data_IF_061316074994
#
_entry.id   IF_061316074994
#
_cell.length_a   1.000
_cell.length_b   1.000
_cell.length_c   1.000
_cell.angle_alpha   90.00
_cell.angle_beta   90.00
_cell.angle_gamma   90.00
#
_symmetry.space_group_name_H-M   'P 1'
#
loop_
_entity.id
_entity.type
_entity.pdbx_description
1 polymer ?
#
# COMPACT_ATOMS: atom_id res chain seq x y z
N UNK A 1 5.20 -9.29 19.38
CA UNK A 1 5.62 -8.20 19.64
C UNK A 1 6.29 -7.46 18.18
N UNK A 2 4.72 -6.47 18.16
CA UNK A 2 5.57 -5.95 16.31
C UNK A 2 5.89 -4.21 17.30
N UNK A 3 7.28 -4.37 16.98
CA UNK A 3 7.87 -3.28 17.23
C UNK A 3 7.55 -2.80 15.98
N UNK A 4 6.52 -1.60 15.41
CA UNK A 4 6.55 -0.61 14.84
C UNK A 4 7.41 0.36 14.72
N UNK A 5 8.91 0.26 13.62
CA UNK A 5 9.59 1.38 13.61
C UNK A 5 9.14 2.88 13.06
N UNK A 6 8.68 2.96 13.65
CA UNK A 6 8.03 4.43 13.33
C UNK A 6 8.39 5.21 12.11
N UNK A 7 9.72 5.20 12.11
CA UNK A 7 10.26 5.81 11.01
C UNK A 7 10.28 5.47 9.70
N UNK A 8 10.30 3.83 9.55
CA UNK A 8 9.92 3.14 8.59
C UNK A 8 8.46 3.31 8.15
N UNK A 9 7.62 3.29 8.60
CA UNK A 9 6.01 3.44 9.01
C UNK A 9 5.80 4.95 7.91
N UNK A 10 6.39 5.75 8.97
CA UNK A 10 6.57 6.78 8.55
C UNK A 10 6.77 7.48 6.94
N UNK A 11 7.77 6.66 6.49
CA UNK A 11 8.71 6.66 4.92
C UNK A 11 7.83 5.85 4.03
N UNK A 12 6.98 4.77 4.31
CA UNK A 12 5.84 4.09 3.43
C UNK A 12 4.83 5.18 3.54
N UNK A 13 4.54 5.43 4.02
CA UNK A 13 3.28 6.37 3.75
C UNK A 13 3.60 7.30 2.92
N UNK A 14 4.93 8.26 3.51
CA UNK A 14 5.59 9.54 2.20
C UNK A 14 5.35 8.92 1.20
N UNK A 15 5.99 7.87 0.91
CA UNK A 15 6.17 7.66 -0.46
C UNK A 15 5.08 6.84 -0.92
N UNK A 16 4.03 6.41 -0.62
CA UNK A 16 2.25 5.97 -0.72
C UNK A 16 1.93 7.04 -1.53
N UNK A 17 1.97 8.59 -0.29
CA UNK A 17 1.67 9.99 -1.20
C UNK A 17 2.69 10.33 -2.24
N UNK A 18 3.65 9.88 -2.95
CA UNK A 18 4.18 10.03 -4.19
C UNK A 18 5.55 11.22 -3.74
N UNK A 19 6.04 11.24 -2.16
CA UNK A 19 6.52 11.98 -1.86
C UNK A 19 6.09 13.77 -2.07
N UNK A 20 4.97 13.61 -2.25
CA UNK A 20 4.18 15.59 -1.78
C UNK A 20 3.92 15.75 -1.02
N UNK A 21 4.85 16.67 -0.39
CA UNK A 21 4.76 17.38 1.18
C UNK A 21 3.57 18.38 1.25
N UNK A 22 3.39 18.62 0.03
CA UNK A 22 1.91 19.35 0.08
C UNK A 22 0.74 18.16 0.44
N UNK A 23 0.54 17.10 -0.32
CA UNK A 23 -0.12 15.76 0.27
C UNK A 23 -0.49 15.51 2.01
N UNK A 24 1.17 15.33 2.10
CA UNK A 24 1.64 14.83 3.46
C UNK A 24 1.45 15.98 4.57
N UNK A 25 1.14 17.17 4.22
CA UNK A 25 0.74 18.00 4.88
C UNK A 25 -0.99 18.22 5.14
N UNK A 26 -1.81 17.91 4.23
CA UNK A 26 -3.01 17.89 4.20
C UNK A 26 -3.65 16.29 5.11
N UNK A 27 -2.85 14.98 4.67
CA UNK A 27 -3.15 14.22 5.88
C UNK A 27 -2.32 14.50 7.38
N UNK A 28 -1.80 15.27 7.70
CA UNK A 28 -1.07 15.65 8.88
C UNK A 28 -2.84 16.72 9.78
N UNK A 29 -3.43 17.86 8.78
CA UNK A 29 -4.14 18.53 9.02
C UNK A 29 -5.30 17.74 9.13
N UNK A 30 -5.63 16.46 8.35
CA UNK A 30 -6.70 15.94 8.43
C UNK A 30 -6.60 14.88 9.83
N UNK A 31 -5.35 14.34 10.09
CA UNK A 31 -4.94 13.86 11.23
C UNK A 31 -5.27 14.46 12.60
N UNK A 32 -4.70 15.82 12.55
CA UNK A 32 -4.89 16.58 13.79
C UNK A 32 -6.46 17.30 13.96
N UNK A 33 -7.43 17.19 12.74
CA UNK A 33 -9.01 17.06 13.45
C UNK A 33 -9.29 16.17 14.25
N UNK A 34 -8.92 15.11 14.37
CA UNK A 34 -9.15 13.92 15.02
C UNK A 34 -8.81 13.95 16.30
N UNK A 35 -9.82 13.50 17.44
CA UNK A 35 -9.40 13.29 18.71
C UNK A 35 -8.37 12.10 18.61
N UNK A 36 -7.18 11.88 18.57
CA UNK A 36 -6.21 10.47 18.62
C UNK A 36 -5.76 10.47 20.11
N UNK A 37 -6.55 11.35 21.15
CA UNK A 37 -5.54 10.81 22.20
C UNK A 37 -6.11 9.79 23.15
N UNK A 38 -5.92 8.71 23.07
CA UNK A 38 -5.17 7.36 24.20
C UNK A 38 -5.87 7.52 25.45
N UNK A 39 -6.87 7.14 26.26
CA UNK A 39 -6.39 7.24 27.90
C UNK A 39 -6.55 6.26 28.27
N UNK A 40 -5.84 5.92 28.72
CA UNK A 40 -5.01 4.48 29.50
C UNK A 40 -5.59 3.72 30.47
N UNK A 41 -6.19 5.20 31.02
CA UNK A 41 -7.34 4.68 32.45
C UNK A 41 -9.13 4.36 31.96
N UNK A 42 -9.54 4.90 30.78
CA UNK A 42 -10.96 4.39 30.36
C UNK A 42 -11.06 4.01 29.08
N UNK A 43 -9.63 3.35 28.42
CA UNK A 43 -10.13 3.01 26.89
C UNK A 43 -10.02 4.23 25.92
N UNK A 44 -9.80 3.95 25.05
CA UNK A 44 -10.49 5.15 23.65
C UNK A 44 -11.90 5.31 24.45
N UNK A 45 -11.94 7.01 24.21
CA UNK A 45 -13.08 7.40 24.85
C UNK A 45 -13.53 7.79 23.19
N UNK A 46 -13.26 7.97 22.52
CA UNK A 46 -13.47 8.52 20.50
C UNK A 46 -12.83 6.97 19.64
N UNK A 47 -13.56 5.82 19.90
CA UNK A 47 -13.20 4.35 19.02
C UNK A 47 -13.26 4.80 17.99
N UNK A 48 -14.22 6.28 17.06
CA UNK A 48 -14.17 6.00 15.89
C UNK A 48 -13.57 6.79 15.01
N UNK A 49 -12.86 7.82 15.56
CA UNK A 49 -11.61 8.51 15.25
C UNK A 49 -10.27 7.92 14.89
N UNK A 50 -10.41 7.33 16.07
CA UNK A 50 -9.10 5.86 15.92
C UNK A 50 -9.42 5.25 15.31
N UNK A 51 -10.10 5.00 14.81
CA UNK A 51 -10.46 3.30 13.93
C UNK A 51 -10.71 3.85 12.47
N UNK A 52 -10.85 4.56 12.04
CA UNK A 52 -11.12 5.87 10.73
C UNK A 52 -9.74 5.87 10.49
N UNK A 53 -8.93 6.39 11.45
CA UNK A 53 -7.34 6.89 11.56
C UNK A 53 -6.46 5.70 11.02
N UNK A 54 -6.75 4.92 11.90
CA UNK A 54 -5.99 3.62 11.89
C UNK A 54 -6.16 2.81 10.46
N UNK A 55 -7.52 2.85 9.92
CA UNK A 55 -7.90 1.98 8.89
C UNK A 55 -7.33 2.76 7.60
N UNK A 56 -7.66 4.30 7.51
CA UNK A 56 -7.18 4.46 6.76
C UNK A 56 -5.43 4.76 6.13
N UNK A 57 -5.02 4.65 7.41
CA UNK A 57 -3.32 4.67 7.32
C UNK A 57 -3.10 3.31 6.62
N UNK A 58 -3.77 2.53 7.39
CA UNK A 58 -3.29 0.91 7.26
C UNK A 58 -3.56 0.48 5.25
N UNK A 59 -4.68 1.29 5.11
CA UNK A 59 -4.18 1.31 3.48
C UNK A 59 -3.25 1.74 2.53
N UNK A 60 -3.28 2.82 2.98
CA UNK A 60 -1.71 3.79 2.94
C UNK A 60 -0.99 2.75 2.92
N UNK A 61 -0.39 2.45 3.77
CA UNK A 61 1.03 1.21 4.18
C UNK A 61 1.01 0.22 2.79
N UNK A 62 -0.09 -0.60 2.84
CA UNK A 62 -0.66 -1.84 2.09
C UNK A 62 0.21 -1.15 0.73
N UNK A 63 -0.46 -0.16 0.13
CA UNK A 63 0.48 0.38 -1.53
C UNK A 63 1.74 0.34 -1.36
N UNK A 64 2.88 0.52 -0.49
CA UNK A 64 3.91 0.60 -1.11
C UNK A 64 4.75 -0.59 0.01
N UNK A 65 3.83 -1.40 0.54
CA UNK A 65 4.52 -2.70 1.24
C UNK A 65 4.47 -3.60 0.16
N UNK A 66 3.88 -3.54 -0.69
CA UNK A 66 3.51 -4.70 -1.40
C UNK A 66 4.60 -4.71 -2.26
N UNK A 67 5.11 -3.23 -3.05
CA UNK A 67 6.10 -3.05 -3.39
C UNK A 67 7.45 -2.99 -3.13
N UNK A 68 7.73 -3.25 -1.80
CA UNK A 68 8.71 -3.72 -1.09
C UNK A 68 8.74 -5.21 -0.64
N UNK A 69 7.52 -6.18 -0.59
CA UNK A 69 7.44 -7.56 -0.72
C UNK A 69 8.00 -8.03 -2.33
N UNK A 70 7.84 -7.16 -3.38
CA UNK A 70 7.68 -7.85 -4.29
C UNK A 70 9.55 -7.66 -5.14
N UNK A 71 9.80 -6.27 -4.54
CA UNK A 71 11.67 -6.39 -5.11
C UNK A 71 12.27 -7.16 -4.07
N UNK A 72 11.92 -6.96 -2.50
CA UNK A 72 13.07 -7.25 -1.41
C UNK A 72 12.88 -9.07 -1.14
N UNK A 73 11.10 -9.59 -1.45
CA UNK A 73 11.58 -11.02 -1.07
C UNK A 73 10.94 -11.50 -2.53
N UNK A 74 10.61 -11.41 -3.88
CA UNK A 74 10.62 -12.36 -5.20
C UNK A 74 11.24 -11.51 -6.00
N UNK A 75 11.58 -10.30 -6.31
CA UNK A 75 12.83 -10.22 -7.38
C UNK A 75 13.99 -9.37 -7.09
N UNK A 76 14.31 -10.22 -5.90
CA UNK A 76 16.04 -9.52 -5.55
C UNK A 76 16.67 -10.45 -6.30
N UNK A 77 17.89 -9.99 -6.12
CA UNK A 77 19.12 -10.60 -6.74
C UNK A 77 19.40 -12.05 -6.39
N UNK A 78 18.73 -12.46 -5.31
CA UNK A 78 19.60 -14.14 -5.16
C UNK A 78 18.50 -14.78 -5.45
N UNK A 79 16.89 -14.68 -6.20
CA UNK A 79 15.83 -15.39 -6.85
C UNK A 79 16.15 -15.01 -8.02
N UNK A 80 16.19 -13.70 -8.46
CA UNK A 80 17.14 -13.29 -9.89
C UNK A 80 18.09 -14.60 -10.33
N UNK A 81 18.69 -14.79 -9.66
CA UNK A 81 19.77 -16.09 -10.19
C UNK A 81 20.01 -16.71 -10.05
N UNK A 82 18.58 -17.27 -9.34
CA UNK A 82 18.12 -18.75 -9.48
C UNK A 82 17.34 -18.97 -10.85
N UNK A 83 16.77 -18.13 -10.82
CA UNK A 83 15.77 -17.98 -12.29
C UNK A 83 16.86 -18.19 -13.41
N UNK A 84 18.22 -17.67 -13.09
CA UNK A 84 18.82 -17.49 -14.42
C UNK A 84 19.29 -18.80 -14.51
N UNK A 85 20.21 -19.79 -13.15
CA UNK A 85 20.58 -21.24 -13.13
C UNK A 85 19.72 -22.16 -13.55
N UNK A 86 18.16 -21.62 -13.37
CA UNK A 86 17.62 -22.89 -13.72
C UNK A 86 17.14 -22.78 -15.37
N UNK A 87 16.98 -22.07 -15.87
CA UNK A 87 17.55 -22.35 -17.36
C UNK A 87 18.66 -22.25 -18.26
N UNK A 88 19.61 -22.37 -17.25
CA UNK A 88 21.00 -22.18 -18.06
C UNK A 88 20.73 -23.27 -19.25
N UNK A 89 20.31 -24.78 -19.41
CA UNK A 89 20.53 -25.39 -19.79
C UNK A 89 18.70 -25.75 -20.70
N UNK A 90 18.27 -25.10 -20.24
CA UNK A 90 16.52 -25.08 -20.48
C UNK A 90 16.02 -23.84 -21.45
N UNK A 91 14.94 -24.26 -22.37
CA UNK A 91 14.32 -23.82 -23.12
C UNK A 91 13.24 -22.72 -22.30
N UNK A 92 12.94 -21.74 -22.68
CA UNK A 92 11.75 -20.79 -21.84
C UNK A 92 12.12 -20.00 -21.27
N UNK A 93 13.04 -19.48 -20.80
CA UNK A 93 13.20 -18.13 -20.19
C UNK A 93 12.80 -16.86 -20.47
N UNK A 94 13.02 -16.89 -21.92
CA UNK A 94 11.83 -15.55 -22.34
C UNK A 94 10.65 -15.50 -22.35
N UNK A 95 9.91 -16.55 -22.24
CA UNK A 95 8.25 -16.76 -21.82
C UNK A 95 8.69 -16.41 -20.61
N UNK A 96 9.35 -17.00 -19.40
CA UNK A 96 9.23 -17.08 -18.45
C UNK A 96 9.33 -15.51 -17.67
N UNK A 97 10.46 -14.70 -18.13
CA UNK A 97 10.27 -12.91 -17.79
C UNK A 97 9.76 -12.26 -18.38
N UNK A 98 8.96 -12.69 -19.91
CA UNK A 98 8.00 -12.15 -20.43
C UNK A 98 6.34 -12.10 -19.49
N UNK A 99 6.53 -12.82 -18.61
CA UNK A 99 5.24 -12.96 -17.82
C UNK A 99 5.44 -12.68 -17.00
N UNK A 100 6.85 -12.51 -16.20
CA UNK A 100 7.26 -11.30 -14.96
C UNK A 100 7.11 -9.64 -15.38
N UNK A 101 7.91 -9.91 -16.29
CA UNK A 101 7.69 -8.19 -16.69
C UNK A 101 5.86 -7.76 -17.29
N UNK A 102 4.95 -8.76 -18.08
CA UNK A 102 3.60 -8.25 -17.99
C UNK A 102 3.19 -8.11 -16.96
N UNK A 103 3.16 -8.97 -15.75
CA UNK A 103 2.39 -8.58 -14.36
C UNK A 103 3.56 -7.26 -13.47
N UNK A 104 4.68 -7.15 -13.77
CA UNK A 104 5.49 -6.18 -12.87
C UNK A 104 4.50 -4.37 -13.84
N UNK A 105 4.35 -4.26 -14.94
CA UNK A 105 4.19 -3.49 -16.19
C UNK A 105 2.63 -2.96 -15.02
N UNK A 106 1.88 -3.89 -15.20
CA UNK A 106 0.68 -3.68 -14.79
C UNK A 106 0.80 -3.38 -13.10
N UNK A 107 1.71 -3.96 -12.51
CA UNK A 107 1.81 -3.24 -10.70
C UNK A 107 1.71 -2.03 -10.53
N UNK A 108 3.39 -1.69 -11.45
CA UNK A 108 3.51 -0.11 -11.57
C UNK A 108 2.40 0.74 -12.71
N UNK A 109 1.86 0.70 -13.04
CA UNK A 109 0.59 1.14 -13.87
C UNK A 109 0.29 1.33 -12.77
N UNK A 110 -1.03 0.18 -12.23
CA UNK A 110 -1.57 0.31 -11.37
C UNK A 110 -1.11 1.25 -9.96
N UNK A 111 -0.52 0.95 -9.65
CA UNK A 111 0.47 1.71 -8.16
C UNK A 111 0.46 3.49 -8.22
N UNK A 112 0.93 3.62 -9.71
CA UNK A 112 1.02 5.48 -9.85
C UNK A 112 -0.52 5.83 -10.58
N UNK A 113 -1.82 5.06 -10.78
CA UNK A 113 -2.61 5.40 -10.70
C UNK A 113 -3.24 5.40 -9.20
N UNK A 114 -3.50 4.89 -8.51
CA UNK A 114 -3.49 4.38 -7.11
C UNK A 114 -2.91 5.73 -5.87
N UNK A 115 -1.81 5.95 -6.77
CA UNK A 115 -1.22 7.34 -5.95
C UNK A 115 -1.88 8.30 -6.38
N UNK A 116 -2.02 8.29 -7.54
CA UNK A 116 -2.80 9.80 -7.80
C UNK A 116 -4.55 9.91 -7.16
N UNK A 117 -4.70 8.68 -7.26
CA UNK A 117 -6.39 8.58 -6.34
C UNK A 117 -6.10 8.77 -4.68
N UNK A 118 -5.38 8.31 -4.18
CA UNK A 118 -4.71 8.85 -2.74
C UNK A 118 -4.47 10.12 -2.54
N UNK A 119 -4.10 10.87 -3.55
CA UNK A 119 -3.56 12.20 -3.32
C UNK A 119 -5.31 13.20 -3.69
N UNK A 120 -5.78 12.34 -4.62
CA UNK A 120 -7.37 13.71 -4.67
C UNK A 120 -8.02 12.92 -3.11
N UNK A 121 -8.00 11.73 -2.50
CA UNK A 121 -8.73 11.54 -1.58
C UNK A 121 -8.27 12.32 -0.57
N UNK A 122 -6.84 12.23 -0.15
CA UNK A 122 -6.61 13.10 0.99
C UNK A 122 -6.99 14.37 0.68
N UNK A 123 -7.01 15.39 -0.45
CA UNK A 123 -7.45 16.58 -0.76
C UNK A 123 -8.63 16.84 -0.42
N UNK A 124 -9.24 15.89 -0.80
CA UNK A 124 -11.23 16.45 -0.77
C UNK A 124 -11.64 16.25 0.70
N UNK A 125 -10.99 15.28 1.69
CA UNK A 125 -11.05 14.81 2.93
C UNK A 125 -10.27 16.47 3.88
N UNK A 126 -9.17 17.01 3.39
CA UNK A 126 -8.63 17.92 3.82
C UNK A 126 -9.85 19.35 3.84
N UNK A 127 -10.43 19.23 2.31
CA UNK A 127 -11.16 20.32 2.44
C UNK A 127 -12.39 20.10 2.51
N UNK A 128 -12.44 18.96 4.01
CA UNK A 128 -14.04 19.04 4.83
C UNK A 128 -13.63 18.98 5.97
N UNK A 129 -12.19 19.18 6.09
CA UNK A 129 -11.70 19.63 8.11
C UNK A 129 -12.50 20.53 8.45
N UNK A 130 -13.24 21.61 7.73
CA UNK A 130 -13.80 22.43 9.16
C UNK A 130 -15.23 22.14 9.34
N UNK A 131 -15.58 20.91 8.84
CA UNK A 131 -16.66 19.66 9.35
C UNK A 131 -16.09 18.21 9.41
N UNK A 132 -15.77 18.36 10.93
CA UNK A 132 -15.02 16.87 11.49
C UNK A 132 -16.50 15.68 10.96
N UNK A 133 -17.61 15.86 11.11
CA UNK A 133 -18.35 14.38 10.64
C UNK A 133 -17.94 14.62 9.50
N UNK A 134 -18.41 15.41 8.04
CA UNK A 134 -18.25 14.89 6.96
C UNK A 134 -17.01 14.94 6.32
N UNK A 135 -16.18 14.93 7.21
CA UNK A 135 -14.55 14.48 6.87
C UNK A 135 -14.31 12.97 6.92
N UNK A 136 -14.54 12.40 8.05
CA UNK A 136 -15.07 11.25 8.65
C UNK A 136 -15.68 10.27 7.95
N UNK A 137 -16.65 10.70 7.59
CA UNK A 137 -18.10 10.17 6.76
C UNK A 137 -17.06 9.36 5.06
N UNK A 138 -16.38 10.76 4.56
CA UNK A 138 -15.66 10.52 4.00
C UNK A 138 -14.80 9.10 3.66
N UNK A 139 -13.66 9.98 4.87
CA UNK A 139 -12.74 9.10 5.11
C UNK A 139 -13.29 6.90 5.20
N UNK A 140 -14.55 7.30 5.71
CA UNK A 140 -15.11 5.79 5.88
C UNK A 140 -15.47 5.28 4.82
N UNK A 141 -15.86 5.95 4.10
CA UNK A 141 -17.01 5.79 2.10
C UNK A 141 -15.61 5.19 1.60
N UNK A 142 -14.55 5.51 1.65
CA UNK A 142 -13.54 5.39 0.67
C UNK A 142 -12.60 3.61 1.27
N UNK A 143 -13.04 3.68 2.91
CA UNK A 143 -12.46 2.52 3.66
C UNK A 143 -13.77 1.08 3.40
N UNK A 144 -14.98 1.62 3.75
CA UNK A 144 -15.93 0.61 4.17
C UNK A 144 -17.44 0.38 2.74
N UNK A 145 -16.60 0.99 1.72
CA UNK A 145 -17.40 1.06 0.12
C UNK A 145 -16.18 -0.02 -0.67
N UNK A 146 -14.85 -0.25 0.28
CA UNK A 146 -13.76 -0.98 -0.29
C UNK A 146 -13.02 -0.45 -1.73
N UNK A 147 -13.55 1.41 -1.80
CA UNK A 147 -13.23 1.74 -2.88
C UNK A 147 -11.28 1.96 -2.90
N UNK A 148 -10.92 1.91 -1.99
CA UNK A 148 -9.60 1.97 -1.82
C UNK A 148 -8.86 0.39 -1.99
N UNK A 149 -9.62 -0.11 -0.88
CA UNK A 149 -9.19 -1.88 -0.76
C UNK A 149 -9.10 -2.69 -2.01
N UNK A 150 -10.07 -2.46 -2.79
CA UNK A 150 -10.55 -3.11 -3.93
C UNK A 150 -9.44 -2.52 -5.19
N UNK A 151 -9.21 -1.53 -5.12
CA UNK A 151 -8.20 -1.21 -6.22
C UNK A 151 -6.42 -1.50 -5.56
N UNK A 152 -6.55 -1.60 -4.66
CA UNK A 152 -5.27 -2.02 -4.00
C UNK A 152 -5.43 -3.69 -4.63
N UNK A 153 -6.14 -4.60 -3.84
CA UNK A 153 -6.06 -6.25 -4.34
C UNK A 153 -6.05 -6.28 -5.71
N UNK A 154 -7.16 -5.79 -6.86
CA UNK A 154 -7.31 -5.82 -7.59
C UNK A 154 -5.52 -5.67 -8.63
N UNK A 155 -5.39 -3.98 -8.36
CA UNK A 155 -3.83 -3.42 -9.14
C UNK A 155 -2.79 -4.15 -8.51
N UNK A 156 -2.53 -4.13 -7.43
CA UNK A 156 -1.26 -4.36 -6.78
C UNK A 156 -1.05 -5.91 -5.76
N UNK A 157 -2.04 -6.29 -5.37
CA UNK A 157 -1.69 -7.47 -4.63
C UNK A 157 -2.08 -8.84 -5.49
N UNK A 158 -3.25 -8.98 -6.63
CA UNK A 158 -2.87 -9.65 -7.81
C UNK A 158 -1.68 -9.77 -8.57
N UNK A 159 -1.29 -9.17 -8.92
CA UNK A 159 -0.19 -8.78 -9.61
C UNK A 159 1.51 -9.42 -8.42
N UNK A 160 1.09 -9.16 -7.44
CA UNK A 160 2.43 -9.88 -6.81
C UNK A 160 2.00 -11.24 -6.67
N UNK A 161 0.86 -11.31 -6.33
CA UNK A 161 0.84 -13.18 -6.28
C UNK A 161 1.14 -13.70 -7.40
N UNK A 162 0.72 -13.48 -8.80
CA UNK A 162 0.76 -13.79 -10.18
C UNK A 162 2.52 -13.78 -10.21
N UNK A 163 2.96 -13.22 -9.88
CA UNK A 163 4.70 -13.17 -9.91
C UNK A 163 4.75 -13.92 -8.79
N UNK A 164 4.82 -14.26 -7.44
CA UNK A 164 5.19 -15.08 -7.13
C UNK A 164 4.73 -17.00 -7.20
N UNK A 165 3.51 -16.71 -7.38
CA UNK A 165 3.36 -17.98 -8.23
C UNK A 165 4.32 -18.47 -9.48
N UNK A 166 4.48 -18.13 -10.15
CA UNK A 166 5.43 -17.91 -11.38
C UNK A 166 6.70 -18.12 -10.73
N UNK A 167 6.82 -17.95 -9.71
CA UNK A 167 8.51 -17.90 -8.99
C UNK A 167 8.55 -19.13 -8.32
N UNK A 168 7.47 -20.08 -8.24
CA UNK A 168 7.30 -20.84 -7.48
C UNK A 168 7.38 -22.18 -8.26
N UNK A 169 7.06 -21.96 -9.53
CA UNK A 169 7.49 -23.28 -10.62
C UNK A 169 9.04 -23.53 -10.67
N UNK A 170 9.71 -22.45 -9.94
CA UNK A 170 10.99 -22.78 -9.86
C UNK A 170 11.95 -22.81 -8.91
N UNK A 171 10.72 -22.38 -7.84
CA UNK A 171 11.56 -22.14 -6.43
C UNK A 171 11.11 -23.57 -5.27
N UNK A 172 10.05 -24.40 -6.17
CA UNK A 172 9.53 -25.07 -5.36
C UNK A 172 9.43 -26.90 -6.33
N UNK A 173 10.14 -26.41 -7.04
CA UNK A 173 10.72 -27.87 -8.19
C UNK A 173 11.86 -28.41 -7.42
#
# INVERSE_FOLDING_TARGET
>A
MLYFNEDTTKRVIIATLGDDLGVVKRLIDILSTLDLRFNKDVGNLNDNDVNVAIRFLKELENVTKYGIILLNRHLNNENLAKIKDYFKFEEGLVTFIDNIMFHLDYFMKAREELISDIKHFVNEAAARRGDKLMMINYLESLIDDGILSNRILIGIVDNVFKIEDKLNEIFKS
#
